data_IF_937714280809
#
_entry.id   IF_937714280809
#
_cell.length_a   1.000
_cell.length_b   1.000
_cell.length_c   1.000
_cell.angle_alpha   90.00
_cell.angle_beta   90.00
_cell.angle_gamma   90.00
#
_symmetry.space_group_name_H-M   'P 1'
#
loop_
_entity.id
_entity.type
_entity.pdbx_description
1 polymer ?
#
# COMPACT_ATOMS: atom_id res chain seq x y z
N UNK A 1 15.36 -3.37 -25.20
CA UNK A 1 15.10 -4.80 -24.35
C UNK A 1 14.38 -4.41 -22.88
N UNK A 2 13.12 -3.98 -23.03
CA UNK A 2 12.10 -3.96 -21.74
C UNK A 2 11.90 -5.36 -20.96
N UNK A 3 12.41 -5.09 -19.74
CA UNK A 3 12.03 -6.31 -18.35
C UNK A 3 10.85 -6.09 -18.19
N UNK A 4 9.85 -6.30 -18.31
CA UNK A 4 8.72 -6.10 -17.49
C UNK A 4 8.98 -7.37 -16.56
N UNK A 5 9.14 -6.62 -14.98
CA UNK A 5 9.16 -7.14 -13.76
C UNK A 5 7.99 -7.71 -13.33
N UNK A 6 6.57 -7.72 -14.19
CA UNK A 6 5.32 -7.98 -13.75
C UNK A 6 4.94 -9.07 -13.12
N UNK A 7 4.14 -8.51 -11.75
CA UNK A 7 3.88 -10.01 -10.76
C UNK A 7 3.09 -10.84 -11.65
N UNK A 8 3.61 -12.55 -11.88
CA UNK A 8 2.99 -13.38 -12.30
C UNK A 8 1.92 -13.74 -11.35
N UNK A 9 0.49 -13.57 -11.52
CA UNK A 9 -0.40 -13.94 -10.51
C UNK A 9 -0.76 -15.53 -10.40
N UNK A 10 -0.31 -16.29 -9.98
CA UNK A 10 -0.21 -17.88 -9.48
C UNK A 10 -1.86 -18.32 -10.38
N UNK A 11 -1.87 -19.18 -11.34
CA UNK A 11 -2.66 -20.30 -11.80
C UNK A 11 -3.54 -21.27 -11.15
N UNK A 12 -2.90 -21.43 -9.80
CA UNK A 12 -3.36 -22.29 -8.66
C UNK A 12 -4.37 -21.03 -7.67
N UNK A 13 -5.49 -21.27 -7.46
CA UNK A 13 -5.60 -20.60 -6.24
C UNK A 13 -5.63 -21.79 -4.91
N UNK A 14 -4.21 -22.17 -4.56
CA UNK A 14 -3.88 -22.95 -2.94
C UNK A 14 -4.26 -21.57 -2.09
N UNK A 15 -5.57 -22.37 -1.85
CA UNK A 15 -6.18 -21.86 -0.36
C UNK A 15 -4.88 -21.98 0.63
N UNK A 16 -3.94 -21.20 0.82
CA UNK A 16 -3.11 -21.18 2.01
C UNK A 16 -4.03 -20.43 3.30
N UNK A 17 -4.60 -21.88 3.75
CA UNK A 17 -5.28 -22.06 4.55
C UNK A 17 -4.11 -22.34 5.67
N UNK A 18 -2.94 -21.47 5.94
CA UNK A 18 -1.90 -21.75 6.31
C UNK A 18 -0.66 -20.11 6.54
N UNK A 19 -0.93 -19.16 5.95
CA UNK A 19 -0.49 -17.67 6.20
C UNK A 19 -1.11 -17.71 8.01
N UNK A 20 0.09 -18.15 8.65
CA UNK A 20 -0.05 -17.56 9.88
C UNK A 20 -0.38 -16.34 10.25
N UNK A 21 -1.75 -15.48 11.03
CA UNK A 21 -2.09 -14.72 11.26
C UNK A 21 -0.57 -13.93 12.14
N UNK A 22 -0.19 -12.76 11.43
CA UNK A 22 1.23 -12.82 12.29
C UNK A 22 1.26 -11.78 13.61
N UNK A 23 -0.28 -11.65 14.27
CA UNK A 23 -0.77 -11.00 15.12
C UNK A 23 -1.33 -11.94 16.51
N UNK A 24 -0.90 -13.07 16.26
CA UNK A 24 -1.59 -14.10 17.22
C UNK A 24 -1.40 -14.47 18.66
N UNK A 25 -0.34 -13.39 19.00
CA UNK A 25 0.46 -13.56 19.53
C UNK A 25 0.37 -11.70 20.73
N UNK A 26 -0.43 -11.04 20.37
CA UNK A 26 0.08 -9.50 20.80
C UNK A 26 -0.56 -9.20 21.72
N UNK A 27 -0.61 -8.82 23.15
CA UNK A 27 -0.77 -8.40 24.81
C UNK A 27 -1.58 -7.30 24.22
N UNK A 28 -2.77 -6.58 24.66
CA UNK A 28 -3.20 -5.40 24.42
C UNK A 28 -2.21 -4.52 25.28
N UNK A 29 -0.77 -5.12 25.77
CA UNK A 29 0.07 -4.47 25.94
C UNK A 29 1.35 -3.91 25.07
N UNK A 30 1.08 -4.60 23.95
CA UNK A 30 1.87 -4.52 22.77
C UNK A 30 1.59 -2.99 21.93
N UNK A 31 0.33 -2.86 21.80
CA UNK A 31 -0.09 -2.20 20.70
C UNK A 31 -0.09 -0.69 22.08
N UNK A 32 0.50 0.71 21.61
CA UNK A 32 0.51 1.48 21.98
C UNK A 32 -0.82 2.34 21.86
N UNK A 33 -1.05 3.32 23.07
CA UNK A 33 -2.01 4.02 23.33
C UNK A 33 -2.87 4.51 21.86
N UNK A 34 -1.72 5.36 21.84
CA UNK A 34 -1.88 6.42 20.36
C UNK A 34 -0.82 5.61 19.75
N UNK A 35 -0.68 6.27 18.17
CA UNK A 35 0.50 6.28 17.32
C UNK A 35 0.07 7.11 16.43
N UNK A 36 1.65 8.02 16.20
CA UNK A 36 1.39 9.02 15.11
C UNK A 36 2.43 8.38 13.94
N UNK A 37 2.29 7.90 12.41
CA UNK A 37 3.57 7.21 11.59
C UNK A 37 4.03 8.69 10.94
N UNK A 38 3.67 10.22 11.52
CA UNK A 38 4.46 11.08 10.90
C UNK A 38 5.77 11.08 11.95
N UNK A 39 5.42 11.46 13.31
CA UNK A 39 6.43 11.13 14.23
C UNK A 39 7.84 10.10 13.75
N UNK A 40 7.40 8.82 13.24
CA UNK A 40 8.08 7.85 12.53
C UNK A 40 8.85 7.82 11.42
N UNK A 41 8.49 8.94 10.23
CA UNK A 41 9.28 9.52 9.47
C UNK A 41 8.24 8.40 8.36
N UNK A 42 7.29 8.03 8.87
CA UNK A 42 6.63 6.67 7.79
C UNK A 42 5.95 7.14 7.16
N UNK A 43 5.25 8.54 6.88
CA UNK A 43 4.52 9.13 5.93
C UNK A 43 5.05 10.42 4.89
N UNK A 44 5.01 10.27 3.88
CA UNK A 44 5.72 11.15 3.39
C UNK A 44 4.55 12.68 3.05
N UNK A 45 5.23 13.83 2.65
CA UNK A 45 4.88 15.05 2.91
C UNK A 45 2.62 14.88 1.94
N UNK A 46 2.28 15.96 2.45
CA UNK A 46 0.78 16.21 1.99
C UNK A 46 0.66 16.28 0.48
N UNK A 47 0.04 14.87 -0.18
CA UNK A 47 -0.29 15.26 -1.54
C UNK A 47 -1.30 15.44 -2.49
N UNK A 48 -2.00 15.80 -3.41
CA UNK A 48 -2.85 16.47 -4.05
C UNK A 48 -3.67 15.81 -5.26
N UNK A 49 -4.81 14.86 -5.09
CA UNK A 49 -4.81 14.16 -6.18
C UNK A 49 -6.14 15.24 -7.24
N UNK A 50 -5.89 16.62 -7.02
CA UNK A 50 -7.21 16.92 -8.04
C UNK A 50 -8.54 16.51 -8.70
N UNK A 51 -8.52 17.11 -9.54
CA UNK A 51 -9.94 17.22 -10.02
C UNK A 51 -9.92 15.51 -10.72
N UNK A 52 -9.14 14.80 -9.64
CA UNK A 52 -9.24 13.27 -10.37
C UNK A 52 -9.77 12.12 -8.99
N UNK A 53 -10.90 11.46 -9.48
CA UNK A 53 -11.66 10.39 -8.22
C UNK A 53 -10.84 9.37 -7.70
N UNK A 54 -9.18 9.35 -7.72
CA UNK A 54 -8.34 8.45 -7.66
C UNK A 54 -7.59 8.30 -6.19
N UNK A 55 -8.56 8.97 -5.05
CA UNK A 55 -8.17 8.43 -3.97
C UNK A 55 -7.86 7.44 -3.53
N UNK A 56 -8.16 5.95 -4.19
CA UNK A 56 -7.55 4.91 -3.58
C UNK A 56 -6.71 4.54 -4.28
N UNK A 57 -6.11 5.01 -5.02
CA UNK A 57 -4.78 4.70 -5.65
C UNK A 57 -4.01 5.29 -4.48
N UNK A 58 -4.05 7.00 -3.89
CA UNK A 58 -3.34 7.54 -3.19
C UNK A 58 -3.16 6.88 -1.43
N UNK A 59 -4.46 6.47 -1.07
CA UNK A 59 -4.62 5.69 -0.03
C UNK A 59 -3.76 4.54 -0.04
N UNK A 60 -3.94 3.42 -1.33
CA UNK A 60 -3.16 2.32 -1.58
C UNK A 60 -1.36 2.76 -1.19
N UNK A 61 -1.15 3.64 -2.06
CA UNK A 61 0.55 4.24 -2.28
C UNK A 61 0.68 4.78 -1.00
N UNK A 62 0.02 5.27 -0.20
CA UNK A 62 0.43 6.03 1.35
C UNK A 62 0.89 4.69 2.43
N UNK A 63 -0.20 3.42 2.41
CA UNK A 63 0.18 2.33 3.34
C UNK A 63 1.42 1.90 2.75
N UNK A 64 2.07 1.66 1.10
CA UNK A 64 2.68 0.79 0.69
C UNK A 64 4.09 2.28 1.18
N UNK A 65 4.42 2.78 1.26
CA UNK A 65 5.11 4.13 1.13
C UNK A 65 5.50 3.59 2.84
N UNK A 66 4.59 3.82 3.26
CA UNK A 66 4.38 3.56 5.19
C UNK A 66 5.29 2.07 5.44
N UNK A 67 4.48 1.19 5.15
CA UNK A 67 5.39 -0.03 5.43
C UNK A 67 6.83 -0.37 4.77
N UNK A 68 6.87 0.29 3.55
CA UNK A 68 7.95 0.43 3.09
C UNK A 68 9.44 1.06 3.91
N UNK A 69 9.26 2.58 4.55
CA UNK A 69 9.80 3.08 5.38
C UNK A 69 10.44 2.43 6.89
N UNK A 70 9.11 1.18 7.10
CA UNK A 70 8.77 0.81 8.74
C UNK A 70 9.96 -0.69 8.36
N UNK A 71 10.00 -1.03 7.02
CA UNK A 71 10.84 -2.09 7.10
C UNK A 71 12.29 -1.83 6.61
N UNK A 72 12.57 -0.79 5.88
CA UNK A 72 13.50 -0.55 5.36
C UNK A 72 14.72 0.39 5.87
N UNK A 73 13.86 1.20 6.34
CA UNK A 73 14.14 2.19 7.11
C UNK A 73 14.28 3.60 6.07
N UNK A 74 13.76 3.47 4.97
CA UNK A 74 13.44 4.53 3.61
C UNK A 74 12.21 4.99 3.25
N UNK A 75 12.19 6.32 3.25
CA UNK A 75 10.24 6.45 3.00
C UNK A 75 10.88 7.41 1.59
N UNK A 76 10.60 6.76 0.94
CA UNK A 76 10.24 6.59 -1.10
C UNK A 76 9.26 7.02 -1.15
N UNK A 77 8.64 8.20 -1.98
CA UNK A 77 7.72 8.66 -2.83
C UNK A 77 7.03 7.94 -4.17
N UNK A 78 6.27 7.64 -3.80
CA UNK A 78 5.88 6.50 -5.18
C UNK A 78 4.91 6.89 -6.05
N UNK A 79 4.57 6.23 -6.79
CA UNK A 79 3.34 6.46 -8.01
C UNK A 79 2.22 6.45 -7.95
N UNK A 80 1.15 6.85 -7.54
CA UNK A 80 0.02 7.06 -7.60
C UNK A 80 -1.02 6.93 -9.42
N UNK A 81 0.06 7.41 -9.96
CA UNK A 81 -0.61 7.29 -11.50
C UNK A 81 0.20 6.21 -12.14
N UNK A 82 0.84 5.64 -11.50
CA UNK A 82 0.88 4.10 -11.64
C UNK A 82 -0.35 3.14 -11.52
N UNK A 83 -0.99 3.49 -10.59
CA UNK A 83 -1.87 2.65 -10.30
C UNK A 83 -2.88 3.11 -11.24
N UNK A 84 -3.30 4.50 -11.63
CA UNK A 84 -4.06 5.43 -12.15
C UNK A 84 -4.21 4.64 -13.49
N UNK A 85 -3.30 4.38 -13.84
CA UNK A 85 -3.06 4.47 -15.62
C UNK A 85 -3.32 2.38 -15.68
N UNK A 86 -2.62 1.94 -15.04
CA UNK A 86 -2.44 0.26 -15.13
C UNK A 86 -3.44 -0.59 -14.57
N UNK A 87 -3.83 -0.24 -12.96
CA UNK A 87 -4.90 -0.87 -12.38
C UNK A 87 -6.11 -1.09 -13.66
N UNK A 88 -6.06 -2.15 -14.09
CA UNK A 88 -7.54 -2.45 -15.03
C UNK A 88 -8.77 -3.10 -14.61
N UNK A 89 -8.65 -3.12 -12.89
CA UNK A 89 -9.99 -3.85 -12.07
C UNK A 89 -10.76 -2.15 -11.61
N UNK A 90 -10.00 -1.04 -11.41
CA UNK A 90 -10.54 0.54 -11.28
C UNK A 90 -10.26 0.99 -12.42
N UNK A 91 -11.21 2.18 -11.97
CA UNK A 91 -11.59 2.87 -12.79
C UNK A 91 -11.02 4.37 -13.17
N UNK A 92 -9.71 4.52 -12.95
CA UNK A 92 -8.77 5.57 -12.85
C UNK A 92 -9.34 6.62 -12.08
N UNK A 93 -9.50 7.56 -12.76
CA UNK A 93 -10.40 9.21 -12.12
C UNK A 93 -11.55 8.85 -11.97
N UNK A 94 -12.32 7.97 -12.10
CA UNK A 94 -14.37 7.67 -11.74
C UNK A 94 -14.24 7.09 -10.73
N UNK A 95 -12.63 6.25 -10.02
CA UNK A 95 -13.17 6.06 -8.96
C UNK A 95 -12.62 4.17 -8.49
N UNK A 96 -12.08 3.80 -7.45
CA UNK A 96 -11.21 2.42 -7.17
C UNK A 96 -11.70 2.25 -5.80
N UNK A 97 -11.07 1.11 -5.84
CA UNK A 97 -11.12 0.33 -4.32
C UNK A 97 -9.35 0.07 -4.16
N UNK A 98 -9.25 0.18 -2.85
CA UNK A 98 -7.98 -0.30 -1.71
C UNK A 98 -7.72 -1.64 -1.76
#
# INVERSE_FOLDING_TARGET
>A
LRYYTGYKQPTESTSSADASFTYENLSPTDVPPSIDWRDNGAVTPVKDQGRCGCCWAFSAVAAVEGITQIKTGKLISLSEQQLVNCDTDNNGCQGGWM
#
